data_IF_133693494199
#
_entry.id   IF_133693494199
#
_cell.length_a   1.000
_cell.length_b   1.000
_cell.length_c   1.000
_cell.angle_alpha   90.00
_cell.angle_beta   90.00
_cell.angle_gamma   90.00
#
_symmetry.space_group_name_H-M   'P 1'
#
loop_
_entity.id
_entity.type
_entity.pdbx_description
1 polymer ?
#
# COMPACT_ATOMS: atom_id res chain seq x y z
N UNK A 1 -16.12 -18.95 -34.19
CA UNK A 1 -16.07 -17.62 -33.49
C UNK A 1 -15.16 -18.09 -32.34
N UNK A 2 -13.98 -18.02 -32.29
CA UNK A 2 -13.04 -18.32 -31.00
C UNK A 2 -13.40 -17.22 -29.87
N UNK A 3 -14.34 -17.37 -29.05
CA UNK A 3 -14.31 -16.03 -28.11
C UNK A 3 -12.97 -16.41 -26.91
N UNK A 4 -11.92 -15.17 -27.32
CA UNK A 4 -10.87 -14.62 -26.93
C UNK A 4 -11.47 -15.19 -25.10
N UNK A 5 -10.52 -15.32 -24.47
CA UNK A 5 -11.31 -15.57 -22.93
C UNK A 5 -10.72 -13.77 -22.47
N UNK A 6 -12.46 -12.91 -21.87
CA UNK A 6 -11.72 -11.72 -21.52
C UNK A 6 -10.81 -11.95 -20.41
N UNK A 7 -9.77 -11.43 -20.09
CA UNK A 7 -8.51 -11.54 -19.56
C UNK A 7 -9.26 -10.52 -18.62
N UNK A 8 -9.32 -10.67 -16.71
CA UNK A 8 -9.65 -9.64 -16.33
C UNK A 8 -8.58 -8.56 -16.25
N UNK A 9 -9.30 -7.32 -16.26
CA UNK A 9 -8.62 -5.61 -16.70
C UNK A 9 -7.77 -5.73 -14.88
N UNK A 10 -6.72 -5.77 -15.01
CA UNK A 10 -5.72 -5.44 -14.24
C UNK A 10 -6.10 -4.44 -13.21
N UNK A 11 -6.16 -4.21 -11.96
CA UNK A 11 -6.65 -2.88 -11.17
C UNK A 11 -5.45 -2.53 -9.87
N UNK A 12 -4.33 -1.82 -10.37
CA UNK A 12 -3.96 -0.97 -8.97
C UNK A 12 -4.93 -1.12 -8.07
N UNK A 13 -3.79 -1.57 -7.05
CA UNK A 13 -4.67 -1.32 -5.27
C UNK A 13 -2.90 -0.42 -4.83
N UNK A 14 -2.80 1.29 -5.63
CA UNK A 14 -1.78 1.23 -4.56
C UNK A 14 -2.84 3.22 -4.37
N UNK A 15 -2.93 2.98 -3.30
CA UNK A 15 -2.96 4.51 -2.84
C UNK A 15 -2.28 5.62 -3.27
N UNK A 16 -1.41 5.57 -3.60
CA UNK A 16 -0.70 6.85 -4.65
C UNK A 16 -0.20 6.12 -5.63
N UNK A 17 -1.12 6.55 -7.01
CA UNK A 17 -0.52 5.89 -7.96
C UNK A 17 1.30 6.30 -8.28
N UNK A 18 1.78 5.33 -9.01
CA UNK A 18 3.29 5.72 -9.03
C UNK A 18 3.78 6.89 -9.66
N UNK A 19 2.80 7.20 -10.20
CA UNK A 19 3.40 8.42 -11.11
C UNK A 19 3.24 9.97 -10.44
N UNK A 20 2.46 9.94 -9.35
CA UNK A 20 2.91 10.70 -8.75
C UNK A 20 3.87 11.03 -8.22
N UNK A 21 4.87 10.02 -7.71
CA UNK A 21 5.96 9.87 -7.02
C UNK A 21 7.52 9.53 -7.85
N UNK A 22 6.87 9.33 -9.50
CA UNK A 22 8.08 9.06 -10.21
C UNK A 22 8.77 10.43 -10.30
N UNK A 23 8.42 11.98 -10.12
CA UNK A 23 9.68 12.85 -10.30
C UNK A 23 10.18 13.11 -9.47
N UNK A 24 9.35 13.43 -8.48
CA UNK A 24 10.26 13.46 -7.03
C UNK A 24 11.07 12.55 -6.62
N UNK A 25 10.97 11.02 -6.64
CA UNK A 25 12.33 10.04 -6.81
C UNK A 25 12.95 10.20 -8.06
N UNK A 26 12.74 10.29 -8.82
CA UNK A 26 13.72 11.10 -9.99
C UNK A 26 14.53 12.26 -9.90
N UNK A 27 13.86 13.32 -8.93
CA UNK A 27 15.51 14.40 -8.20
C UNK A 27 16.01 13.80 -7.02
N UNK A 28 15.20 12.85 -6.59
CA UNK A 28 16.30 11.98 -5.54
C UNK A 28 17.21 11.62 -6.07
N UNK A 29 16.41 10.58 -6.83
CA UNK A 29 18.15 9.32 -7.34
C UNK A 29 19.20 10.54 -8.31
N UNK A 30 18.51 12.18 -8.97
CA UNK A 30 19.79 12.54 -9.60
C UNK A 30 20.32 13.02 -8.90
N UNK A 31 20.02 13.71 -7.62
CA UNK A 31 20.89 14.15 -6.46
C UNK A 31 21.86 13.18 -5.65
N UNK A 32 21.58 11.88 -5.11
CA UNK A 32 22.20 11.08 -4.88
C UNK A 32 22.97 10.49 -5.78
N UNK A 33 22.99 10.21 -7.20
CA UNK A 33 24.07 10.00 -7.90
C UNK A 33 25.10 11.30 -8.24
N UNK A 34 24.47 12.48 -8.54
CA UNK A 34 25.31 13.68 -8.32
C UNK A 34 26.10 14.08 -6.89
N UNK A 35 25.95 13.77 -5.31
CA UNK A 35 26.30 13.31 -4.63
C UNK A 35 27.60 12.47 -4.00
N UNK A 36 26.99 10.88 -5.07
CA UNK A 36 27.82 9.87 -4.75
C UNK A 36 29.25 10.34 -5.95
N UNK A 37 28.51 10.34 -7.16
CA UNK A 37 30.15 11.14 -8.16
C UNK A 37 30.87 12.25 -7.18
N UNK A 38 30.56 13.25 -6.78
CA UNK A 38 31.26 14.52 -5.91
C UNK A 38 31.68 13.51 -5.43
N UNK A 39 31.46 12.98 -4.42
CA UNK A 39 32.57 12.29 -3.35
C UNK A 39 32.91 11.69 -4.25
N UNK A 40 33.19 10.62 -4.71
CA UNK A 40 33.94 9.76 -5.61
C UNK A 40 35.02 10.69 -6.30
N UNK A 41 34.78 11.62 -7.19
CA UNK A 41 35.92 12.41 -7.44
C UNK A 41 36.48 13.07 -6.62
N UNK A 42 36.10 13.64 -5.55
CA UNK A 42 36.98 14.53 -4.52
C UNK A 42 37.64 13.55 -3.54
N UNK A 43 37.49 11.90 -3.63
CA UNK A 43 38.53 11.08 -2.90
C UNK A 43 39.61 10.40 -4.08
N UNK A 44 39.10 10.52 -4.71
CA UNK A 44 39.84 10.21 -6.23
C UNK A 44 41.27 11.14 -6.06
N UNK A 45 41.17 12.76 -5.58
CA UNK A 45 42.57 12.97 -5.30
C UNK A 45 43.09 12.61 -4.25
N UNK A 46 43.06 12.11 -3.23
CA UNK A 46 43.11 11.74 -2.00
C UNK A 46 43.71 10.14 -2.13
N UNK A 47 43.05 9.23 -2.89
CA UNK A 47 43.09 8.03 -2.88
C UNK A 47 43.18 7.51 -3.72
N UNK A 48 43.66 6.34 -3.85
CA UNK A 48 43.89 5.52 -5.43
C UNK A 48 42.23 4.73 -5.54
N UNK A 49 42.16 5.36 -7.48
CA UNK A 49 40.81 5.31 -8.07
C UNK A 49 39.93 4.09 -7.46
N UNK A 50 40.81 2.81 -7.45
CA UNK A 50 39.40 1.97 -6.66
C UNK A 50 38.99 2.13 -5.44
N UNK A 51 39.83 2.85 -4.75
CA UNK A 51 38.96 2.95 -3.32
C UNK A 51 37.96 4.35 -3.56
N UNK A 52 38.20 5.37 -4.41
CA UNK A 52 37.79 6.25 -4.60
C UNK A 52 36.34 5.81 -5.25
N UNK A 53 36.13 5.09 -6.03
CA UNK A 53 35.38 4.28 -6.91
C UNK A 53 34.57 3.91 -5.83
N UNK A 54 34.99 2.93 -4.98
CA UNK A 54 34.17 2.29 -3.70
C UNK A 54 33.46 3.27 -2.68
N UNK A 55 34.15 4.59 -2.48
CA UNK A 55 33.54 5.98 -1.94
C UNK A 55 32.39 5.94 -2.26
N UNK A 56 32.47 6.91 -3.61
CA UNK A 56 31.31 7.13 -4.34
C UNK A 56 29.73 5.84 -4.89
N UNK A 57 30.53 4.74 -4.63
CA UNK A 57 29.08 3.72 -4.78
C UNK A 57 28.52 3.59 -3.21
N UNK A 58 29.36 3.49 -2.32
CA UNK A 58 28.53 3.23 -0.93
C UNK A 58 27.93 4.00 -0.30
N UNK A 59 28.15 5.79 -1.11
CA UNK A 59 27.88 7.09 -0.54
C UNK A 59 26.08 7.15 -1.61
N UNK A 60 26.64 6.94 -3.17
CA UNK A 60 25.48 7.04 -3.85
C UNK A 60 24.53 6.02 -4.09
N UNK A 61 25.30 4.56 -3.97
CA UNK A 61 24.29 3.37 -4.33
C UNK A 61 23.08 3.01 -3.19
N UNK A 62 23.11 3.36 -2.03
CA UNK A 62 22.34 2.76 -0.91
C UNK A 62 20.42 3.60 -1.67
N UNK A 63 20.78 5.24 -1.54
CA UNK A 63 19.60 5.84 -2.12
C UNK A 63 18.59 5.64 -3.33
N UNK A 64 20.30 5.16 -4.41
CA UNK A 64 19.66 5.20 -5.86
C UNK A 64 18.63 3.94 -5.56
N UNK A 65 19.17 2.66 -5.39
CA UNK A 65 18.99 1.37 -5.47
C UNK A 65 17.41 1.49 -4.27
N UNK A 66 17.10 2.33 -3.34
CA UNK A 66 16.08 2.24 -2.28
C UNK A 66 14.69 3.41 -3.45
N UNK A 67 15.65 4.41 -4.16
CA UNK A 67 14.30 4.63 -5.31
C UNK A 67 13.78 3.83 -6.20
N UNK A 68 14.75 2.91 -6.87
CA UNK A 68 14.40 1.75 -8.27
C UNK A 68 13.86 0.60 -7.48
N UNK A 69 13.99 0.43 -5.84
CA UNK A 69 12.80 -0.69 -4.79
C UNK A 69 11.51 0.24 -4.99
N UNK A 70 11.34 0.86 -4.73
CA UNK A 70 10.22 1.72 -4.17
C UNK A 70 9.10 1.68 -5.99
N UNK A 71 10.12 2.07 -6.71
CA UNK A 71 9.00 2.32 -7.80
C UNK A 71 8.94 0.82 -8.48
N UNK A 72 9.41 -0.47 -8.31
CA UNK A 72 9.28 -1.29 -8.66
C UNK A 72 8.23 -2.26 -8.35
N UNK A 73 7.52 -1.88 -6.95
CA UNK A 73 7.01 -1.99 -5.69
C UNK A 73 5.73 -1.55 -6.54
N UNK A 74 4.48 -2.80 -6.80
CA UNK A 74 2.90 -2.49 -7.31
C UNK A 74 2.03 -3.52 -6.79
N UNK A 75 1.09 -3.12 -6.75
CA UNK A 75 0.40 -4.37 -6.14
C UNK A 75 -0.60 -3.76 -6.71
N UNK A 76 -1.53 -5.00 -7.65
CA UNK A 76 -2.87 -5.12 -8.75
C UNK A 76 -3.94 -6.25 -8.42
N UNK A 77 -4.75 -6.44 -8.42
CA UNK A 77 -5.37 -7.39 -8.31
C UNK A 77 -6.74 -7.62 -9.96
N UNK A 78 -6.56 -8.81 -10.19
CA UNK A 78 -7.19 -9.78 -11.50
C UNK A 78 -8.14 -11.16 -11.20
N UNK A 79 -9.30 -10.35 -10.96
CA UNK A 79 -10.28 -11.40 -10.60
C UNK A 79 -10.39 -11.50 -8.87
N UNK A 80 -10.20 -12.70 -8.52
CA UNK A 80 -9.99 -13.01 -7.12
C UNK A 80 -8.76 -13.07 -6.80
N UNK A 81 -7.40 -12.91 -7.30
CA UNK A 81 -6.22 -12.66 -7.35
C UNK A 81 -5.57 -11.65 -7.17
N UNK A 82 -4.40 -11.61 -5.97
CA UNK A 82 -3.76 -10.18 -5.85
C UNK A 82 -2.23 -10.91 -6.25
N UNK A 83 -1.90 -9.92 -7.13
CA UNK A 83 -0.67 -10.07 -7.46
C UNK A 83 0.58 -8.69 -6.95
N UNK A 84 1.60 -9.22 -6.65
CA UNK A 84 2.46 -8.63 -5.41
C UNK A 84 3.40 -8.95 -6.24
N UNK A 85 3.97 -7.35 -7.12
CA UNK A 85 5.56 -7.36 -7.56
C UNK A 85 6.44 -6.54 -6.44
N UNK A 86 7.42 -7.75 -5.75
CA UNK A 86 8.34 -7.11 -4.99
C UNK A 86 9.61 -6.79 -5.69
N UNK A 87 10.71 -6.27 -5.23
CA UNK A 87 11.76 -6.29 -5.76
C UNK A 87 12.75 -7.08 -6.70
N UNK A 88 12.33 -8.37 -6.00
CA UNK A 88 12.60 -9.79 -6.53
C UNK A 88 11.04 -10.53 -7.15
N UNK A 89 10.90 -10.86 -8.14
CA UNK A 89 9.82 -11.83 -8.49
C UNK A 89 8.35 -11.08 -8.41
N UNK A 90 7.20 -12.03 -8.55
CA UNK A 90 5.98 -11.91 -8.69
C UNK A 90 5.22 -12.83 -7.50
N UNK A 91 4.51 -12.40 -6.45
CA UNK A 91 3.65 -13.23 -5.74
C UNK A 91 2.33 -13.19 -6.14
N UNK A 92 1.59 -14.49 -5.83
CA UNK A 92 0.50 -14.33 -6.34
C UNK A 92 -0.68 -15.10 -5.38
N UNK A 93 -1.69 -14.05 -4.85
CA UNK A 93 -2.40 -14.25 -3.12
C UNK A 93 -3.47 -14.21 -3.70
N UNK A 94 -4.04 -15.74 -3.39
CA UNK A 94 -5.38 -15.93 -4.36
C UNK A 94 -6.30 -15.65 -2.59
N UNK A 95 -7.58 -14.56 -2.50
CA UNK A 95 -8.22 -13.90 -1.48
C UNK A 95 -8.72 -14.80 -1.30
N UNK A 96 -9.70 -15.48 -1.91
CA UNK A 96 -10.49 -16.85 -1.56
C UNK A 96 -9.93 -17.79 -0.41
N UNK A 97 -8.50 -17.77 -0.29
CA UNK A 97 -7.66 -18.86 0.33
C UNK A 97 -7.13 -18.29 1.10
N UNK A 98 -7.46 -17.14 1.56
CA UNK A 98 -6.82 -16.38 2.50
C UNK A 98 -6.89 -17.07 3.93
N UNK A 99 -6.35 -17.18 4.75
CA UNK A 99 -6.47 -17.76 6.27
C UNK A 99 -6.32 -16.92 7.08
N UNK A 100 -6.16 -15.49 7.12
CA UNK A 100 -6.34 -14.80 7.75
C UNK A 100 -6.13 -13.40 7.16
N UNK A 101 -7.64 -12.08 7.73
CA UNK A 101 -7.94 -11.11 7.18
C UNK A 101 -8.11 -10.11 8.57
N UNK A 102 -7.61 -8.88 8.64
CA UNK A 102 -7.47 -8.09 9.35
C UNK A 102 -7.31 -6.67 8.99
N UNK A 103 -8.18 -5.95 9.48
CA UNK A 103 -8.05 -4.81 9.36
C UNK A 103 -6.95 -3.85 10.35
N UNK A 104 -5.70 -3.26 9.63
CA UNK A 104 -5.22 -2.51 10.63
C UNK A 104 -4.48 -0.76 10.78
N UNK A 105 -5.21 -0.24 11.83
CA UNK A 105 -5.19 1.08 11.75
C UNK A 105 -3.58 1.95 12.60
N UNK A 106 -2.77 2.17 11.57
CA UNK A 106 -1.30 3.07 11.95
C UNK A 106 -1.52 4.38 12.64
N UNK A 107 -1.61 4.64 14.37
CA UNK A 107 -2.24 6.63 14.35
C UNK A 107 -0.93 7.27 14.19
N UNK A 108 -0.93 8.00 13.81
CA UNK A 108 -0.02 8.98 13.90
C UNK A 108 0.05 10.34 13.41
N UNK A 109 0.43 10.95 13.21
CA UNK A 109 0.00 12.84 12.33
C UNK A 109 -0.59 12.49 10.69
N UNK A 110 0.02 11.50 10.06
CA UNK A 110 -0.41 10.93 9.29
C UNK A 110 -1.01 9.58 9.51
N UNK A 111 -2.69 9.11 9.57
CA UNK A 111 -2.78 7.68 9.83
C UNK A 111 -3.14 7.21 8.81
N UNK A 112 -2.75 5.75 9.18
CA UNK A 112 -2.93 5.22 7.94
C UNK A 112 -3.86 4.13 7.75
N UNK A 113 -4.75 3.46 7.36
CA UNK A 113 -5.53 1.93 7.27
C UNK A 113 -5.37 1.14 5.97
N UNK A 114 -5.08 -0.12 6.27
CA UNK A 114 -4.33 -0.98 5.63
C UNK A 114 -5.26 -2.44 5.66
N UNK A 115 -5.46 -3.31 4.93
CA UNK A 115 -6.17 -4.30 5.03
C UNK A 115 -4.82 -5.51 4.97
N UNK A 116 -4.39 -6.37 6.12
CA UNK A 116 -3.24 -7.56 6.40
C UNK A 116 -4.20 -8.54 5.67
N UNK A 117 -3.97 -9.61 4.38
CA UNK A 117 -4.27 -10.68 4.10
C UNK A 117 -3.19 -11.60 4.00
N UNK A 118 -3.40 -13.12 5.13
CA UNK A 118 -2.73 -13.88 4.95
C UNK A 118 -3.27 -14.94 4.63
N UNK A 119 -2.76 -15.69 3.59
CA UNK A 119 -2.69 -17.13 3.12
C UNK A 119 -1.63 -18.20 3.30
N UNK A 120 -1.24 -18.86 4.53
CA UNK A 120 -0.12 -19.55 4.81
C UNK A 120 0.88 -19.08 5.25
N UNK A 121 2.06 -19.42 4.56
CA UNK A 121 3.47 -18.60 5.29
C UNK A 121 3.17 -16.80 4.75
N UNK A 122 2.77 -16.29 3.90
CA UNK A 122 2.53 -15.40 2.90
C UNK A 122 1.57 -14.03 3.69
N UNK A 123 1.91 -13.26 3.69
CA UNK A 123 1.29 -11.99 4.76
C UNK A 123 2.08 -10.80 3.47
N UNK A 124 0.40 -10.21 3.29
CA UNK A 124 0.55 -8.89 2.37
C UNK A 124 -0.11 -8.09 3.10
N UNK A 125 0.30 -6.40 3.10
CA UNK A 125 -0.47 -5.35 3.69
C UNK A 125 -1.18 -4.59 2.03
N UNK A 126 -1.72 -4.60 2.55
CA UNK A 126 -3.08 -3.45 1.47
C UNK A 126 -3.18 -2.41 1.90
N UNK A 127 -2.67 -1.01 1.67
CA UNK A 127 -3.26 0.19 1.60
C UNK A 127 -4.82 0.56 1.48
N UNK A 128 -5.35 1.29 2.50
CA UNK A 128 -6.51 1.23 2.02
C UNK A 128 -6.92 2.83 2.23
N UNK A 129 -6.33 3.86 3.46
CA UNK A 129 -6.93 5.06 3.18
C UNK A 129 -5.61 5.92 4.05
N UNK A 130 -5.16 6.76 3.98
CA UNK A 130 -4.61 7.44 4.83
C UNK A 130 -5.39 8.99 5.22
N UNK A 131 -4.97 9.69 6.40
CA UNK A 131 -5.75 10.41 6.85
C UNK A 131 -4.67 11.38 7.55
N UNK A 132 -4.69 12.64 7.55
CA UNK A 132 -4.04 13.74 8.09
C UNK A 132 -4.80 14.17 9.60
N UNK A 133 -4.39 14.35 10.64
CA UNK A 133 -5.25 15.35 11.83
C UNK A 133 -5.65 16.51 11.45
N UNK A 134 -5.96 17.03 10.22
CA UNK A 134 -6.94 18.74 9.65
C UNK A 134 -7.79 17.68 9.27
N UNK A 135 -8.24 16.67 9.14
CA UNK A 135 -9.37 16.07 8.56
C UNK A 135 -9.44 15.95 7.09
N UNK A 136 -8.06 15.58 6.65
CA UNK A 136 -8.31 15.38 5.01
C UNK A 136 -7.39 13.95 4.96
N UNK A 137 -7.96 13.59 3.62
CA UNK A 137 -7.01 11.92 3.51
C UNK A 137 -7.52 11.92 1.94
N UNK A 138 -6.68 10.53 1.89
CA UNK A 138 -6.74 10.23 0.36
C UNK A 138 -6.66 8.58 0.77
N UNK A 139 -8.28 7.76 0.22
CA UNK A 139 -8.30 6.78 -0.22
C UNK A 139 -8.40 5.76 -1.11
N UNK A 140 -8.41 4.81 -1.28
CA UNK A 140 -8.07 3.88 -2.21
C UNK A 140 -9.32 4.18 -3.25
N UNK A 141 -9.22 4.32 -4.36
CA UNK A 141 -9.44 4.66 -5.58
C UNK A 141 -10.77 3.47 -5.98
N UNK A 142 -12.04 4.20 -5.88
CA UNK A 142 -13.77 3.44 -5.75
C UNK A 142 -13.31 2.36 -7.11
N UNK A 143 -12.67 1.99 -7.54
CA UNK A 143 -12.55 0.48 -8.20
C UNK A 143 -11.86 -0.20 -7.70
N UNK A 144 -10.74 -0.35 -6.99
CA UNK A 144 -10.09 -0.78 -6.14
C UNK A 144 -10.31 -1.35 -4.81
N UNK A 145 -11.27 -0.12 -4.53
CA UNK A 145 -12.19 -0.74 -2.79
C UNK A 145 -13.11 -1.85 -3.41
N UNK A 146 -14.22 -1.54 -4.62
CA UNK A 146 -15.24 -2.78 -5.04
C UNK A 146 -14.23 -3.78 -5.49
N UNK A 147 -13.42 -4.06 -6.22
CA UNK A 147 -12.78 -5.20 -6.62
C UNK A 147 -12.21 -6.04 -5.18
N UNK A 148 -11.29 -5.30 -4.21
CA UNK A 148 -11.25 -6.08 -2.94
C UNK A 148 -12.49 -6.31 -2.04
N UNK A 149 -13.52 -5.72 -2.04
CA UNK A 149 -14.90 -5.77 -0.89
C UNK A 149 -15.54 -7.24 -2.09
N UNK A 150 -15.32 -7.44 -3.49
CA UNK A 150 -16.06 -8.75 -4.38
C UNK A 150 -15.52 -9.33 -4.35
N UNK A 151 -13.91 -9.46 -3.96
CA UNK A 151 -12.77 -10.95 -3.51
C UNK A 151 -13.05 -11.51 -2.32
N UNK A 152 -13.08 -10.38 -1.26
CA UNK A 152 -13.36 -10.40 -0.03
C UNK A 152 -14.31 -11.16 0.52
N UNK A 153 -16.26 -10.93 -0.27
CA UNK A 153 -16.69 -11.56 -0.70
C UNK A 153 -16.70 -13.31 -0.52
N UNK A 154 -15.57 -13.85 -1.41
CA UNK A 154 -15.38 -14.56 -1.58
C UNK A 154 -15.04 -15.80 -1.27
N UNK A 155 -14.83 -15.28 0.22
CA UNK A 155 -13.56 -15.89 1.03
C UNK A 155 -14.81 -16.65 1.87
N UNK A 156 -14.83 -17.64 2.86
CA UNK A 156 -15.21 -18.24 3.57
C UNK A 156 -14.70 -17.74 5.25
N UNK A 157 -13.76 -16.64 5.38
CA UNK A 157 -13.77 -16.23 6.44
C UNK A 157 -14.47 -15.33 6.92
N UNK A 158 -14.95 -15.48 8.34
CA UNK A 158 -16.06 -14.49 8.94
C UNK A 158 -15.73 -12.74 8.86
N UNK A 159 -14.10 -12.95 9.06
CA UNK A 159 -13.40 -11.71 9.25
C UNK A 159 -13.05 -10.93 7.53
N UNK A 160 -13.37 -11.95 6.85
CA UNK A 160 -13.10 -11.44 5.44
C UNK A 160 -14.71 -10.97 5.12
N UNK A 161 -15.99 -11.39 5.44
CA UNK A 161 -16.92 -11.03 5.00
C UNK A 161 -17.62 -9.61 6.08
N UNK A 162 -16.89 -9.61 7.22
CA UNK A 162 -16.88 -7.90 8.11
C UNK A 162 -15.90 -7.21 7.22
N UNK A 163 -14.95 -7.28 6.64
CA UNK A 163 -14.29 -6.43 6.23
C UNK A 163 -14.47 -5.60 4.67
N UNK A 164 -15.41 -6.96 3.99
CA UNK A 164 -15.98 -6.69 2.72
C UNK A 164 -17.86 -6.00 3.05
N UNK A 165 -17.90 -6.28 3.46
CA UNK A 165 -19.15 -5.59 4.55
C UNK A 165 -19.21 -4.04 4.78
N UNK A 166 -17.77 -3.94 5.40
CA UNK A 166 -17.34 -1.99 5.96
C UNK A 166 -16.55 -1.49 4.62
N UNK A 167 -15.89 -2.36 3.45
CA UNK A 167 -15.70 -1.92 2.09
C UNK A 167 -16.97 -1.31 1.55
N UNK A 168 -18.15 -1.99 1.71
CA UNK A 168 -19.29 -1.62 0.40
C UNK A 168 -20.15 -0.42 0.89
N UNK A 169 -19.98 -0.64 2.28
CA UNK A 169 -21.04 0.16 2.74
C UNK A 169 -19.76 1.98 2.93
N UNK A 170 -18.47 1.96 2.98
CA UNK A 170 -17.46 3.08 2.40
C UNK A 170 -17.72 3.48 1.20
N UNK A 171 -17.97 2.27 0.05
CA UNK A 171 -18.18 2.86 -1.40
C UNK A 171 -19.84 3.61 -1.39
N UNK A 172 -20.68 3.02 -0.23
CA UNK A 172 -22.05 3.81 -0.73
C UNK A 172 -22.05 4.57 -0.14
N UNK A 173 -20.72 5.72 0.98
CA UNK A 173 -20.91 6.57 1.63
C UNK A 173 -20.34 7.32 0.80
N UNK A 174 -18.95 7.63 -0.27
CA UNK A 174 -18.58 8.15 -0.94
C UNK A 174 -19.63 8.32 -2.33
N UNK A 175 -20.19 7.04 -2.66
CA UNK A 175 -21.16 7.53 -3.86
C UNK A 175 -22.54 8.46 -3.22
N UNK A 176 -22.37 8.40 -1.93
CA UNK A 176 -23.46 9.12 -1.75
C UNK A 176 -23.07 11.02 -1.28
N UNK A 177 -21.65 10.82 -1.52
CA UNK A 177 -20.78 12.52 -1.19
C UNK A 177 -20.17 12.73 0.00
N UNK A 178 -20.87 11.71 0.89
CA UNK A 178 -20.98 11.77 2.49
C UNK A 178 -19.64 11.93 3.10
N UNK A 179 -19.76 12.92 4.04
CA UNK A 179 -18.86 13.41 4.90
C UNK A 179 -17.51 12.22 5.26
N UNK A 180 -16.14 13.05 5.74
CA UNK A 180 -15.26 12.34 6.35
C UNK A 180 -15.85 11.29 7.52
N UNK A 181 -16.84 12.05 8.83
CA UNK A 181 -17.45 11.70 9.41
C UNK A 181 -18.24 10.11 9.32
N UNK A 182 -18.64 10.01 8.22
CA UNK A 182 -19.45 9.02 7.76
C UNK A 182 -19.24 7.61 7.55
N UNK A 183 -17.80 8.30 6.98
CA UNK A 183 -16.71 7.26 6.20
C UNK A 183 -16.78 5.80 7.04
N UNK A 184 -16.77 4.73 6.70
CA UNK A 184 -16.25 3.85 7.78
C UNK A 184 -14.78 3.46 7.97
N UNK A 185 -14.21 3.98 6.60
CA UNK A 185 -12.62 4.10 6.80
C UNK A 185 -11.86 5.13 7.49
N UNK A 186 -12.17 6.48 8.25
CA UNK A 186 -12.16 7.25 8.55
C UNK A 186 -12.71 7.05 10.24
N UNK A 187 -13.44 6.77 10.10
CA UNK A 187 -14.11 6.16 11.63
C UNK A 187 -13.33 4.80 12.57
N UNK A 188 -13.09 4.20 11.76
CA UNK A 188 -11.90 3.57 12.00
C UNK A 188 -10.60 4.04 12.60
N UNK A 189 -10.41 4.76 12.24
CA UNK A 189 -8.92 5.84 12.60
C UNK A 189 -9.29 6.96 13.98
N UNK A 190 -10.70 7.21 13.94
CA UNK A 190 -11.66 8.11 14.96
C UNK A 190 -11.32 7.13 16.14
N UNK A 191 -12.09 5.86 15.84
CA UNK A 191 -11.92 5.22 17.01
C UNK A 191 -10.61 4.46 17.50
N UNK A 192 -9.93 4.31 17.08
CA UNK A 192 -8.27 3.51 17.43
C UNK A 192 -7.52 5.12 17.91
N UNK A 193 -8.06 6.16 17.60
CA UNK A 193 -7.07 7.28 18.41
C UNK A 193 -8.12 7.90 19.28
N UNK A 194 -9.15 7.93 19.82
CA UNK A 194 -10.18 8.05 20.83
C UNK A 194 -9.48 7.08 22.05
N UNK A 195 -8.83 6.42 21.56
CA UNK A 195 -8.39 4.83 22.76
C UNK A 195 -6.90 5.16 22.86
N UNK A 196 -6.38 6.61 22.49
CA UNK A 196 -4.92 7.18 22.55
C UNK A 196 -3.86 6.18 22.44
N UNK A 197 -4.00 4.98 21.55
CA UNK A 197 -2.65 4.15 21.19
C UNK A 197 -1.98 4.89 20.02
N UNK A 198 -0.84 4.49 20.21
CA UNK A 198 0.37 5.31 19.64
C UNK A 198 1.25 3.82 19.06
N UNK A 199 0.60 2.59 19.13
CA UNK A 199 1.45 1.64 18.00
C UNK A 199 0.15 1.24 17.37
N UNK A 200 0.15 0.22 16.54
CA UNK A 200 -0.66 -0.35 15.34
C UNK A 200 -1.81 -0.80 15.89
N UNK A 201 -2.72 -0.57 15.35
CA UNK A 201 -3.79 -1.58 15.93
C UNK A 201 -4.41 -2.33 14.90
N UNK A 202 -4.87 -3.69 15.43
CA UNK A 202 -5.32 -4.76 14.31
C UNK A 202 -7.15 -4.94 15.55
N UNK A 203 -7.95 -4.60 14.29
CA UNK A 203 -9.28 -4.30 14.30
C UNK A 203 -10.17 -5.38 14.97
N UNK A 204 -10.54 -5.73 16.07
CA UNK A 204 -11.32 -6.80 16.04
C UNK A 204 -12.32 -6.73 14.88
N UNK A 205 -13.14 -8.23 14.80
CA UNK A 205 -13.93 -8.70 13.79
C UNK A 205 -15.45 -7.60 13.66
N UNK A 206 -15.92 -7.70 15.14
CA UNK A 206 -16.99 -6.86 16.10
C UNK A 206 -16.43 -5.32 15.54
N UNK A 207 -15.75 -4.58 15.83
CA UNK A 207 -14.86 -3.18 15.42
C UNK A 207 -15.19 -3.29 13.85
N UNK A 208 -14.27 -4.20 13.22
CA UNK A 208 -15.19 -4.35 12.04
C UNK A 208 -16.74 -3.57 11.14
N UNK A 209 -17.31 -4.88 12.00
CA UNK A 209 -19.06 -5.23 11.99
C UNK A 209 -19.52 -3.94 12.26
N UNK A 210 -19.06 -2.82 13.52
CA UNK A 210 -19.79 -1.88 13.71
C UNK A 210 -19.39 -0.17 13.00
N UNK A 211 -18.37 -0.83 12.05
CA UNK A 211 -18.02 0.00 10.83
C UNK A 211 -18.69 -0.40 10.07
N UNK A 212 -19.67 -1.13 9.47
CA UNK A 212 -20.48 -1.43 7.95
C UNK A 212 -21.60 -1.11 8.13
#
# INVERSE_FOLDING_TARGET
MDAKPVQPEPVGLDLVAPEMYAPMLRRLSLASVGIGVGAGLLAALLVSWPLAVAIGVVVGAPTALYTVALRRRRIWMTGTTLHVRRLFGERHLEVSRANGVELLVYPARLSRVALRLTAGPERQLIPLAMYTDAGSGRELHLLGLRKLADALATSELAAAVAVSSMLVSQLRAEARDAGLEERPLYRAVRLVRAKDYVSPVVLTDREVAELG
#
